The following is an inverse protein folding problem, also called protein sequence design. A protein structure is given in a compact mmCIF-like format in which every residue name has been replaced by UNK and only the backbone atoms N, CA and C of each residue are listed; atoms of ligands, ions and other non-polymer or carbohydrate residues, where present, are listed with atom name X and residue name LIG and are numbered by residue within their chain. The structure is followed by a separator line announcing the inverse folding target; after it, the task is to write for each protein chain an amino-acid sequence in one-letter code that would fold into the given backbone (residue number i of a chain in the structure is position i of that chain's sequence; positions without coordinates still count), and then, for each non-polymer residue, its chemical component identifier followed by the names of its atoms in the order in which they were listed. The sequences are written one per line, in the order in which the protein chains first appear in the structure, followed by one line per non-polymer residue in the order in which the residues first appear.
data_IF_569893801415
#
_entry.id   IF_569893801415
#
_cell.length_a   1.000
_cell.length_b   1.000
_cell.length_c   1.000
_cell.angle_alpha   90.00
_cell.angle_beta   90.00
_cell.angle_gamma   90.00
#
_symmetry.space_group_name_H-M   'P 1'
#
loop_
_entity.id
_entity.type
_entity.pdbx_description
1 polymer ?
#
# COMPACT_ATOMS: atom_id res chain seq x y z
N UNK A 1 -2.65 4.18 11.39
CA UNK A 1 -1.52 5.55 11.80
C UNK A 1 -0.43 5.41 11.21
N UNK A 2 0.36 4.04 11.34
CA UNK A 2 1.82 3.36 10.86
C UNK A 2 1.61 3.65 8.80
N UNK A 3 0.42 2.90 8.24
CA UNK A 3 0.19 2.79 7.14
C UNK A 3 -0.06 4.18 6.21
N UNK A 4 -0.65 5.25 6.86
CA UNK A 4 -0.95 6.33 6.17
C UNK A 4 0.33 7.04 6.35
N UNK A 5 1.44 7.16 7.43
CA UNK A 5 2.34 7.68 7.60
C UNK A 5 3.45 7.12 6.26
N UNK A 6 3.62 5.45 5.78
CA UNK A 6 3.70 4.95 4.95
C UNK A 6 3.55 5.34 3.58
N UNK A 7 2.40 5.85 3.14
CA UNK A 7 1.09 6.37 1.69
C UNK A 7 2.13 7.52 1.80
N UNK A 8 2.30 8.53 2.48
CA UNK A 8 2.75 9.66 2.62
C UNK A 8 4.16 9.73 2.26
N UNK A 9 5.04 8.76 3.22
CA UNK A 9 6.33 8.63 2.77
C UNK A 9 6.44 8.17 1.51
N UNK A 10 5.80 6.91 0.69
CA UNK A 10 5.79 6.57 -0.15
C UNK A 10 5.53 7.98 -1.49
N UNK A 11 4.73 8.47 -1.21
CA UNK A 11 4.47 9.66 -2.26
C UNK A 11 5.68 10.56 -2.03
N UNK A 12 6.03 10.88 -1.12
CA UNK A 12 7.19 11.83 -1.63
C UNK A 12 8.40 11.16 -2.52
N UNK A 13 8.89 9.83 -1.40
CA UNK A 13 10.00 9.24 -2.29
C UNK A 13 9.44 8.42 -3.61
N UNK A 14 8.66 9.02 -3.99
CA UNK A 14 8.71 8.08 -5.91
C UNK A 14 9.61 8.88 -7.30
N UNK A 15 9.60 7.89 -7.99
CA UNK A 15 10.71 8.87 -9.33
C UNK A 15 10.41 9.93 -9.60
N UNK A 16 10.89 10.91 -9.92
CA UNK A 16 11.03 12.31 -10.46
C UNK A 16 9.83 12.45 -11.73
N UNK A 17 8.67 13.10 -11.65
CA UNK A 17 7.56 13.34 -12.62
C UNK A 17 8.56 14.19 -14.01
N UNK A 18 8.25 13.86 -15.19
CA UNK A 18 8.55 14.93 -15.65
C UNK A 18 7.39 15.75 -16.61
N UNK A 19 6.26 15.44 -15.56
CA UNK A 19 4.61 16.12 -15.87
C UNK A 19 3.90 15.52 -14.76
N UNK A 20 2.54 15.54 -14.57
CA UNK A 20 2.00 14.95 -13.99
C UNK A 20 1.57 13.63 -14.35
N UNK A 21 1.88 12.69 -13.64
CA UNK A 21 1.52 11.43 -14.07
C UNK A 21 2.70 10.51 -15.08
N UNK A 22 3.49 11.72 -15.51
CA UNK A 22 4.37 10.98 -16.71
C UNK A 22 5.81 11.03 -15.57
N UNK A 23 6.66 9.79 -16.18
CA UNK A 23 7.73 9.31 -15.86
C UNK A 23 8.41 8.61 -17.36
N UNK A 24 9.95 8.61 -16.97
CA UNK A 24 10.35 8.34 -17.82
C UNK A 24 10.61 6.67 -17.92
N UNK A 25 10.00 5.74 -18.69
CA UNK A 25 9.75 4.60 -18.91
C UNK A 25 10.80 3.60 -18.44
N UNK A 26 12.50 4.30 -18.61
CA UNK A 26 13.63 3.36 -18.31
C UNK A 26 13.53 3.54 -17.05
N UNK A 27 12.96 4.52 -15.88
CA UNK A 27 13.38 4.69 -14.69
C UNK A 27 12.28 3.55 -13.90
N UNK A 28 10.63 3.89 -14.34
CA UNK A 28 9.75 3.02 -14.03
C UNK A 28 9.54 1.64 -13.88
N UNK A 29 10.05 1.20 -15.70
CA UNK A 29 9.80 -0.42 -16.07
C UNK A 29 11.27 -1.20 -15.32
N UNK A 30 12.05 -0.46 -14.50
CA UNK A 30 13.58 -1.23 -14.01
C UNK A 30 13.35 -2.56 -13.45
N UNK A 31 13.79 -3.48 -13.90
CA UNK A 31 13.38 -5.00 -12.82
C UNK A 31 13.69 -5.49 -11.40
N UNK A 32 14.48 -4.47 -10.73
CA UNK A 32 15.03 -3.90 -9.75
C UNK A 32 13.69 -3.62 -8.60
N UNK A 33 13.07 -2.09 -9.51
CA UNK A 33 11.81 -1.44 -9.18
C UNK A 33 10.48 -2.12 -8.90
N UNK A 34 10.41 -3.03 -10.06
CA UNK A 34 9.50 -3.77 -10.07
C UNK A 34 8.76 -4.66 -9.42
N UNK A 35 10.10 -6.06 -9.15
CA UNK A 35 10.54 -6.31 -7.93
C UNK A 35 10.11 -5.70 -6.36
N UNK A 36 10.22 -4.88 -6.10
CA UNK A 36 10.57 -3.85 -5.07
C UNK A 36 8.90 -3.97 -4.49
N UNK A 37 8.24 -3.18 -5.92
CA UNK A 37 6.95 -2.82 -5.61
C UNK A 37 6.23 -4.15 -5.43
N UNK A 38 6.48 -5.15 -6.44
CA UNK A 38 5.30 -6.10 -6.31
C UNK A 38 5.73 -6.55 -4.52
N UNK A 39 6.49 -6.87 -4.03
CA UNK A 39 6.57 -7.10 -3.11
C UNK A 39 5.90 -5.98 -1.88
N UNK A 40 6.08 -5.19 -2.04
CA UNK A 40 5.66 -4.21 -1.28
C UNK A 40 3.65 -4.00 -1.45
N UNK A 41 3.34 -4.68 -2.60
CA UNK A 41 2.23 -4.71 -3.34
C UNK A 41 1.38 -6.29 -2.16
N UNK A 42 2.52 -7.11 -2.31
CA UNK A 42 2.19 -8.13 -1.63
C UNK A 42 1.76 -7.82 -0.36
N UNK A 43 3.21 -7.57 0.73
CA UNK A 43 2.61 -7.18 1.95
C UNK A 43 1.27 -5.87 2.03
N UNK A 44 0.99 -5.06 1.44
CA UNK A 44 0.10 -4.32 1.68
C UNK A 44 -1.35 -4.98 1.33
N UNK A 45 -1.39 -6.22 0.56
CA UNK A 45 -2.44 -7.08 0.44
C UNK A 45 -2.63 -7.66 1.77
N UNK A 46 -1.66 -8.50 1.85
CA UNK A 46 -1.55 -9.38 3.18
C UNK A 46 -2.11 -8.36 4.61
N UNK A 47 -1.43 -7.21 4.85
CA UNK A 47 -1.93 -6.20 5.92
C UNK A 47 -3.46 -6.12 5.62
N UNK A 48 -3.87 -5.58 4.63
CA UNK A 48 -5.58 -5.09 4.46
C UNK A 48 -6.21 -6.51 4.56
N UNK A 49 -5.99 -7.97 3.92
CA UNK A 49 -6.63 -8.71 4.39
C UNK A 49 -6.80 -9.15 5.80
N UNK A 50 -6.15 -9.32 6.62
CA UNK A 50 -6.33 -9.42 8.27
C UNK A 50 -6.88 -8.27 8.63
N UNK A 51 -6.71 -7.16 8.21
CA UNK A 51 -7.25 -6.03 8.91
C UNK A 51 -8.49 -5.73 8.70
N UNK A 52 -9.23 -6.32 7.60
CA UNK A 52 -10.09 -6.96 6.97
C UNK A 52 -11.04 -8.09 8.13
N UNK A 53 -10.57 -8.84 8.03
CA UNK A 53 -10.76 -10.05 9.15
C UNK A 53 -11.14 -9.23 10.37
N UNK A 54 -9.69 -8.48 10.62
CA UNK A 54 -10.20 -7.69 12.17
C UNK A 54 -11.40 -7.46 12.54
N UNK A 55 -11.44 -6.16 11.68
CA UNK A 55 -12.78 -5.56 11.46
C UNK A 55 -14.31 -6.04 11.55
N UNK A 56 -14.09 -6.84 10.44
CA UNK A 56 -15.33 -8.13 11.23
C UNK A 56 -15.83 -8.19 11.88
N UNK A 57 -14.81 -9.00 12.60
CA UNK A 57 -14.87 -9.60 13.60
C UNK A 57 -15.34 -9.04 15.01
N UNK A 58 -14.57 -7.46 15.18
CA UNK A 58 -14.78 -6.47 15.95
C UNK A 58 -16.39 -6.06 15.67
N UNK A 59 -16.75 -5.71 14.91
CA UNK A 59 -17.79 -5.15 14.35
C UNK A 59 -19.16 -6.30 15.18
N UNK A 60 -18.56 -7.81 14.07
CA UNK A 60 -19.57 -8.72 15.21
C UNK A 60 -19.70 -9.20 16.64
N UNK A 61 -18.33 -8.98 16.89
CA UNK A 61 -18.46 -8.86 18.75
C UNK A 61 -19.06 -7.79 19.08
N UNK A 62 -19.23 -6.49 19.01
CA UNK A 62 -19.95 -5.75 19.26
C UNK A 62 -21.31 -6.00 19.35
N UNK A 63 -21.65 -6.17 18.14
CA UNK A 63 -23.15 -6.46 17.89
C UNK A 63 -23.70 -7.43 18.71
N UNK A 64 -22.79 -8.98 19.25
CA UNK A 64 -23.65 -9.79 20.10
C UNK A 64 -23.56 -9.47 21.04
N UNK A 65 -22.33 -8.78 21.68
CA UNK A 65 -22.36 -8.33 22.99
C UNK A 65 -22.86 -7.13 23.11
N UNK A 66 -23.65 -6.51 22.41
CA UNK A 66 -24.39 -5.39 22.75
C UNK A 66 -25.86 -5.64 23.08
#
# INVERSE_FOLDING_TARGET
MPLLAYHVWRYTSRPVMSGPGLYDPTTIMNADILAYCQKEGWCKLAFYLLSFFYYLYGMIYVLVSS
#
